data_IF_408039526150
#
_entry.id   IF_408039526150
#
_cell.length_a   1.000
_cell.length_b   1.000
_cell.length_c   1.000
_cell.angle_alpha   90.00
_cell.angle_beta   90.00
_cell.angle_gamma   90.00
#
_symmetry.space_group_name_H-M   'P 1'
#
loop_
_entity.id
_entity.type
_entity.pdbx_description
1 polymer ?
#
# COMPACT_ATOMS: atom_id res chain seq x y z
N UNK A 1 -10.84 22.97 48.26
CA UNK A 1 -10.54 21.64 48.77
C UNK A 1 -9.76 21.11 47.92
N UNK A 2 -8.45 20.73 48.15
CA UNK A 2 -7.35 20.07 47.49
C UNK A 2 -8.02 18.68 47.13
N UNK A 3 -7.63 17.96 46.05
CA UNK A 3 -7.45 16.64 45.42
C UNK A 3 -6.56 16.50 44.57
N UNK A 4 -6.03 15.47 44.66
CA UNK A 4 -4.49 15.11 44.28
C UNK A 4 -4.56 13.95 43.48
N UNK A 5 -3.65 14.26 42.66
CA UNK A 5 -3.56 13.40 41.38
C UNK A 5 -3.25 12.01 41.24
N UNK A 6 -2.99 10.78 40.71
CA UNK A 6 -2.51 9.27 40.31
C UNK A 6 -2.43 8.90 39.62
N UNK A 7 -1.34 9.29 39.16
CA UNK A 7 -0.97 8.56 37.73
C UNK A 7 -0.18 7.16 37.95
N UNK A 8 -0.82 6.76 37.11
CA UNK A 8 0.04 5.29 37.15
C UNK A 8 0.50 4.74 35.56
N UNK A 9 1.86 4.56 35.62
CA UNK A 9 2.32 3.48 34.47
C UNK A 9 2.73 2.85 34.95
N UNK A 10 2.53 1.75 34.60
CA UNK A 10 3.05 0.58 34.05
C UNK A 10 4.28 0.28 33.40
N UNK A 11 5.33 0.43 32.88
CA UNK A 11 6.09 -0.16 32.32
C UNK A 11 6.75 -1.41 32.59
N UNK A 12 6.64 -2.62 31.93
CA UNK A 12 6.99 -3.76 32.08
C UNK A 12 8.06 -4.38 30.70
N UNK A 13 9.26 -4.35 31.34
CA UNK A 13 10.78 -4.96 30.24
C UNK A 13 10.35 -5.65 29.87
N UNK A 14 10.99 -5.88 28.15
CA UNK A 14 12.25 -7.18 28.17
C UNK A 14 11.70 -8.60 28.57
N UNK A 15 11.88 -9.60 27.69
CA UNK A 15 13.45 -9.85 27.11
C UNK A 15 13.48 -11.33 25.93
N UNK A 16 14.33 -10.85 24.58
CA UNK A 16 14.54 -11.63 24.03
C UNK A 16 15.12 -13.18 24.20
N UNK A 17 15.05 -14.13 23.31
CA UNK A 17 15.52 -15.09 22.32
C UNK A 17 14.95 -15.67 21.43
N UNK A 18 15.44 -15.79 20.30
CA UNK A 18 14.63 -16.49 19.31
C UNK A 18 15.44 -18.24 18.87
N UNK A 19 14.76 -18.20 18.34
CA UNK A 19 15.26 -20.14 17.63
C UNK A 19 14.42 -19.95 16.54
N UNK A 20 15.29 -20.64 15.12
CA UNK A 20 14.90 -21.08 14.23
C UNK A 20 14.44 -22.43 14.25
N UNK A 21 13.87 -23.09 13.67
CA UNK A 21 14.30 -24.27 13.39
C UNK A 21 13.46 -25.70 13.49
N UNK A 22 12.94 -26.53 12.71
CA UNK A 22 12.75 -28.18 13.07
C UNK A 22 11.24 -28.77 13.50
N UNK A 23 10.78 -29.23 12.31
CA UNK A 23 9.76 -30.43 12.00
C UNK A 23 9.35 -31.82 13.13
N UNK A 24 7.84 -32.12 12.86
CA UNK A 24 8.38 -33.22 13.45
C UNK A 24 6.54 -33.59 13.56
N UNK A 25 5.74 -34.50 12.99
CA UNK A 25 4.66 -35.20 13.13
C UNK A 25 3.89 -35.75 14.09
N UNK A 26 2.31 -35.77 14.18
CA UNK A 26 1.82 -36.73 14.30
C UNK A 26 0.67 -36.85 15.72
N UNK A 27 -0.72 -36.69 15.22
CA UNK A 27 -1.66 -37.56 16.23
C UNK A 27 -2.44 -36.94 17.13
N UNK A 28 -4.04 -36.41 16.65
CA UNK A 28 -5.34 -37.49 16.42
C UNK A 28 -6.23 -37.23 16.51
N UNK A 29 -7.09 -36.67 15.66
CA UNK A 29 -8.79 -36.58 15.32
C UNK A 29 -9.63 -36.41 16.23
N UNK A 30 -10.85 -36.05 16.48
CA UNK A 30 -11.49 -35.26 15.40
C UNK A 30 -12.63 -34.74 15.80
N UNK A 31 -13.55 -33.26 15.82
CA UNK A 31 -14.91 -33.23 14.65
C UNK A 31 -14.66 -31.50 14.52
N UNK A 32 -16.09 -32.00 13.39
CA UNK A 32 -16.43 -30.91 12.66
C UNK A 32 -16.34 -29.40 12.17
N UNK A 33 -15.95 -28.97 11.37
CA UNK A 33 -16.57 -27.95 10.69
C UNK A 33 -16.02 -27.77 9.61
N UNK A 34 -16.77 -27.92 8.18
CA UNK A 34 -16.16 -28.22 6.70
C UNK A 34 -15.21 -26.35 6.49
N UNK A 35 -14.00 -26.22 6.56
CA UNK A 35 -13.09 -25.17 5.32
C UNK A 35 -13.97 -25.97 3.99
N UNK A 36 -14.80 -24.88 4.09
CA UNK A 36 -14.92 -25.35 2.40
C UNK A 36 -13.81 -24.84 1.28
N UNK A 37 -12.88 -25.97 1.05
CA UNK A 37 -12.14 -25.22 -0.38
C UNK A 37 -12.99 -24.57 -1.19
N UNK A 38 -12.56 -23.66 -1.45
CA UNK A 38 -12.58 -22.90 -2.82
C UNK A 38 -11.51 -22.80 -3.38
N UNK A 39 -11.80 -24.33 -4.03
CA UNK A 39 -11.68 -24.34 -5.06
C UNK A 39 -10.75 -23.22 -6.20
N UNK A 40 -9.93 -23.21 -6.97
CA UNK A 40 -9.12 -22.07 -8.32
C UNK A 40 -10.26 -21.01 -8.59
N UNK A 41 -10.05 -19.99 -8.23
CA UNK A 41 -9.73 -19.23 -9.42
C UNK A 41 -8.33 -18.78 -9.21
N UNK A 42 -7.87 -18.75 -10.23
CA UNK A 42 -6.31 -18.00 -10.74
C UNK A 42 -6.97 -16.96 -11.68
N UNK A 43 -7.72 -15.89 -11.37
CA UNK A 43 -7.72 -14.71 -11.73
C UNK A 43 -6.79 -13.83 -11.90
N UNK A 44 -5.89 -13.72 -13.02
CA UNK A 44 -5.13 -12.60 -12.84
C UNK A 44 -5.82 -11.76 -13.02
N UNK A 45 -5.83 -11.00 -11.79
CA UNK A 45 -6.36 -9.15 -11.38
C UNK A 45 -5.86 -8.61 -12.33
N UNK A 46 -6.35 -8.41 -13.74
CA UNK A 46 -5.80 -6.99 -14.08
C UNK A 46 -3.84 -6.95 -14.47
N UNK A 47 -3.60 -7.68 -15.34
CA UNK A 47 -2.95 -7.46 -16.72
C UNK A 47 -2.80 -6.16 -17.24
N UNK A 48 -2.37 -5.42 -17.12
CA UNK A 48 -2.78 -4.16 -17.86
C UNK A 48 -2.70 -4.98 -19.51
N UNK A 49 -3.83 -5.52 -20.44
CA UNK A 49 -3.24 -5.80 -21.49
C UNK A 49 -2.15 -5.37 -22.60
N UNK A 50 -0.66 -5.43 -22.03
CA UNK A 50 0.72 -4.50 -23.39
C UNK A 50 -0.16 -5.57 -24.59
N UNK A 51 -0.95 -4.48 -25.24
CA UNK A 51 -0.87 -5.38 -26.88
C UNK A 51 0.48 -5.68 -27.45
N UNK A 52 0.58 -7.05 -28.16
CA UNK A 52 1.54 -8.02 -27.90
C UNK A 52 2.27 -7.18 -29.35
N UNK A 53 1.85 -6.01 -29.78
CA UNK A 53 2.28 -4.60 -30.36
C UNK A 53 3.64 -4.05 -29.81
N UNK A 54 3.52 -3.80 -28.43
CA UNK A 54 3.77 -2.50 -28.28
C UNK A 54 5.04 -2.70 -27.85
N UNK A 55 6.39 -1.83 -28.23
CA UNK A 55 7.90 -1.88 -28.08
C UNK A 55 8.10 -2.26 -26.59
N UNK A 56 8.77 -2.43 -25.92
CA UNK A 56 9.12 -1.90 -24.31
C UNK A 56 9.29 0.02 -24.32
N UNK A 57 9.80 0.31 -25.04
CA UNK A 57 10.39 1.67 -25.28
C UNK A 57 8.52 2.44 -25.52
N UNK A 58 7.54 2.02 -26.24
CA UNK A 58 6.14 2.44 -26.22
C UNK A 58 6.04 2.40 -25.13
N UNK A 59 5.54 1.58 -24.35
CA UNK A 59 4.80 1.22 -22.94
C UNK A 59 5.85 1.86 -22.15
N UNK A 60 7.10 2.23 -21.89
CA UNK A 60 7.73 3.29 -21.21
C UNK A 60 7.53 4.50 -21.35
N UNK A 61 7.37 4.93 -22.45
CA UNK A 61 7.26 6.61 -22.79
C UNK A 61 5.52 6.57 -22.92
N UNK A 62 4.79 5.86 -22.91
CA UNK A 62 3.34 6.12 -22.24
C UNK A 62 3.26 6.44 -20.66
N UNK A 63 4.02 6.04 -19.87
CA UNK A 63 4.18 6.09 -18.05
C UNK A 63 3.92 7.42 -18.08
N UNK A 64 3.31 7.99 -17.00
CA UNK A 64 2.98 9.27 -16.52
C UNK A 64 4.32 9.28 -15.44
N UNK A 65 4.98 10.80 -16.11
CA UNK A 65 6.12 11.32 -15.02
C UNK A 65 5.68 12.23 -13.83
N UNK A 66 4.13 12.44 -13.58
CA UNK A 66 3.34 13.42 -13.10
C UNK A 66 2.11 12.73 -12.54
N UNK A 67 1.57 12.99 -11.52
CA UNK A 67 0.08 12.27 -11.85
C UNK A 67 -0.17 13.43 -10.66
N UNK A 68 -1.55 13.88 -11.03
CA UNK A 68 -2.18 14.85 -10.48
C UNK A 68 -3.72 14.66 -9.99
N UNK A 69 -4.26 14.71 -8.86
CA UNK A 69 -5.48 14.68 -8.47
C UNK A 69 -5.81 15.48 -7.99
N UNK A 70 -7.02 16.53 -7.81
CA UNK A 70 -7.70 17.67 -7.49
C UNK A 70 -9.05 17.24 -7.88
N UNK A 71 -9.65 17.08 -6.26
CA UNK A 71 -11.26 17.16 -6.07
C UNK A 71 -11.78 17.17 -4.17
N UNK A 72 -12.67 17.18 -3.97
CA UNK A 72 -13.38 17.77 -3.02
C UNK A 72 -12.90 16.69 -1.84
N UNK A 73 -12.24 15.87 -1.83
CA UNK A 73 -11.49 15.00 -0.81
C UNK A 73 -10.23 14.85 -0.39
N UNK A 74 -9.45 14.90 -1.77
CA UNK A 74 -7.69 14.95 -2.07
C UNK A 74 -7.29 15.56 -2.83
N UNK A 75 -6.50 16.44 -2.38
CA UNK A 75 -5.67 17.32 -3.85
C UNK A 75 -3.97 16.24 -3.53
N UNK A 76 -3.07 15.71 -4.61
CA UNK A 76 -2.35 15.06 -4.50
C UNK A 76 -1.27 15.74 -5.92
N UNK A 77 -0.03 15.66 -5.69
CA UNK A 77 0.99 16.13 -6.42
C UNK A 77 2.16 14.74 -6.28
N UNK A 78 2.50 14.21 -7.46
CA UNK A 78 3.03 12.79 -7.43
C UNK A 78 3.84 13.70 -8.72
N UNK A 79 5.35 13.69 -8.22
CA UNK A 79 6.75 13.84 -9.10
C UNK A 79 7.40 12.40 -9.31
N UNK A 80 7.74 11.96 -10.35
CA UNK A 80 8.82 10.84 -10.72
C UNK A 80 10.07 11.08 -11.63
N UNK A 81 11.09 10.82 -11.34
CA UNK A 81 12.38 11.54 -11.68
C UNK A 81 12.09 10.86 -13.25
N UNK A 82 13.07 11.44 -14.52
CA UNK A 82 13.31 10.78 -15.53
C UNK A 82 14.44 9.58 -15.36
N UNK A 83 15.14 9.92 -14.59
CA UNK A 83 16.27 8.57 -14.06
C UNK A 83 15.45 7.27 -13.77
N UNK A 84 14.37 7.72 -13.41
CA UNK A 84 13.70 6.21 -12.66
C UNK A 84 13.36 5.26 -14.33
N UNK A 85 12.98 5.67 -15.33
CA UNK A 85 12.21 5.33 -16.68
C UNK A 85 14.01 4.98 -17.30
N UNK A 86 14.89 5.78 -17.09
CA UNK A 86 16.63 4.88 -17.50
C UNK A 86 17.03 3.49 -17.39
N UNK A 87 16.56 3.40 -16.11
CA UNK A 87 17.05 1.91 -15.43
C UNK A 87 16.27 0.89 -16.88
N UNK A 88 15.16 0.10 -15.70
CA UNK A 88 14.18 -0.51 -16.35
C UNK A 88 12.94 -0.44 -16.73
N UNK A 89 11.81 -0.95 -17.75
CA UNK A 89 10.49 -0.96 -18.03
C UNK A 89 10.08 -1.20 -16.77
N UNK A 90 10.18 -2.26 -16.05
CA UNK A 90 9.57 -2.71 -15.04
C UNK A 90 9.32 -1.48 -14.04
N UNK A 91 10.68 -1.79 -13.38
CA UNK A 91 10.99 -0.25 -12.30
C UNK A 91 9.75 0.47 -12.41
N UNK A 92 9.84 1.57 -13.44
CA UNK A 92 9.20 2.40 -13.69
C UNK A 92 7.36 2.28 -13.56
N UNK A 93 6.91 1.24 -14.22
CA UNK A 93 5.87 0.46 -14.33
C UNK A 93 4.93 0.32 -12.47
N UNK A 94 6.42 -0.41 -11.39
CA UNK A 94 6.31 -0.75 -10.00
C UNK A 94 5.79 0.89 -9.32
N UNK A 95 6.93 1.90 -9.85
CA UNK A 95 6.67 2.80 -9.30
C UNK A 95 5.76 3.96 -9.52
N UNK A 96 4.99 3.52 -10.70
CA UNK A 96 3.60 4.61 -11.07
C UNK A 96 2.49 3.80 -10.38
N UNK A 97 2.71 2.09 -10.67
CA UNK A 97 1.91 1.73 -9.97
C UNK A 97 1.61 2.20 -8.50
N UNK A 98 2.66 1.93 -7.55
CA UNK A 98 2.82 2.35 -6.06
C UNK A 98 2.23 3.53 -5.99
N UNK A 99 2.61 4.96 -6.73
CA UNK A 99 1.69 5.90 -6.73
C UNK A 99 0.65 6.07 -6.62
N UNK A 100 0.24 5.49 -7.61
CA UNK A 100 -1.38 5.33 -7.92
C UNK A 100 -2.04 4.43 -6.41
N UNK A 101 -1.48 3.11 -6.28
CA UNK A 101 -2.24 2.50 -5.28
C UNK A 101 -2.44 3.27 -3.92
N UNK A 102 -1.23 4.74 -3.64
CA UNK A 102 -1.27 5.47 -2.24
C UNK A 102 -2.14 6.78 -3.22
N UNK A 103 -2.39 6.71 -3.99
CA UNK A 103 -3.64 8.09 -4.11
C UNK A 103 -4.92 7.21 -3.64
N UNK A 104 -5.23 6.10 -4.37
CA UNK A 104 -6.43 5.11 -4.36
C UNK A 104 -6.95 5.25 -2.92
N UNK A 105 -5.44 4.41 -2.15
CA UNK A 105 -5.96 4.74 -0.70
C UNK A 105 -5.99 5.71 0.10
N UNK A 106 -5.52 6.96 0.18
CA UNK A 106 -6.01 8.05 0.43
C UNK A 106 -6.78 8.31 0.31
N UNK A 107 -7.53 8.55 -0.84
CA UNK A 107 -8.47 8.92 -1.07
C UNK A 107 -9.65 8.26 -0.31
N UNK A 108 -9.58 6.74 -0.40
CA UNK A 108 -10.36 6.01 -0.09
C UNK A 108 -10.60 6.25 1.99
N UNK A 109 -9.95 6.48 2.76
CA UNK A 109 -9.73 7.01 3.76
C UNK A 109 -10.37 7.82 3.93
N UNK A 110 -9.82 9.47 2.86
CA UNK A 110 -10.51 10.48 3.26
C UNK A 110 -12.23 10.26 2.56
N UNK A 111 -12.52 9.88 1.87
CA UNK A 111 -13.92 9.76 1.76
C UNK A 111 -14.60 8.79 2.80
N UNK A 112 -14.00 8.54 3.80
CA UNK A 112 -14.41 7.45 4.68
C UNK A 112 -14.98 8.35 5.66
N UNK A 113 -13.60 9.17 6.15
CA UNK A 113 -13.51 9.97 7.28
C UNK A 113 -14.51 11.34 6.49
N UNK A 114 -14.95 11.75 5.64
CA UNK A 114 -15.81 12.76 5.51
C UNK A 114 -17.29 12.30 5.83
N UNK A 115 -17.10 10.91 5.46
CA UNK A 115 -18.75 10.58 5.68
C UNK A 115 -19.25 10.28 7.55
N UNK A 116 -18.03 9.75 8.03
CA UNK A 116 -18.11 9.57 9.63
C UNK A 116 -18.29 11.42 10.22
N UNK A 117 -17.00 12.45 10.06
CA UNK A 117 -17.47 13.32 10.67
C UNK A 117 -17.01 14.24 9.77
N UNK A 118 -18.27 14.65 8.98
CA UNK A 118 -18.38 16.25 8.36
C UNK A 118 -18.04 17.22 8.47
N UNK A 119 -18.29 17.50 9.67
CA UNK A 119 -18.21 19.10 10.59
C UNK A 119 -16.57 19.28 10.85
N UNK A 120 -15.72 18.26 11.06
CA UNK A 120 -14.46 18.00 11.24
C UNK A 120 -13.62 17.89 10.16
N UNK A 121 -14.48 16.75 8.77
CA UNK A 121 -13.43 16.60 7.99
C UNK A 121 -12.73 17.94 7.13
N UNK A 122 -11.25 17.25 6.69
CA UNK A 122 -10.58 18.49 6.12
C UNK A 122 -9.82 17.36 4.88
N UNK A 123 -10.09 18.15 3.57
CA UNK A 123 -9.64 17.63 2.47
C UNK A 123 -8.24 16.83 2.52
N UNK A 124 -7.52 16.00 2.37
CA UNK A 124 -6.33 15.23 2.50
C UNK A 124 -5.42 15.88 1.42
N UNK A 125 -3.98 16.19 1.62
CA UNK A 125 -3.05 16.93 0.74
C UNK A 125 -1.80 15.45 0.78
N UNK A 126 -1.91 15.07 -0.53
CA UNK A 126 -0.43 13.90 -0.79
C UNK A 126 0.17 14.57 -1.39
N UNK A 127 1.99 14.66 -1.09
CA UNK A 127 2.77 15.01 -2.27
C UNK A 127 3.59 13.55 -2.54
N UNK A 128 4.25 13.38 -3.19
CA UNK A 128 4.72 11.75 -3.48
C UNK A 128 6.35 12.46 -4.84
N UNK A 129 7.83 13.14 -4.45
CA UNK A 129 8.51 13.09 -4.69
C UNK A 129 9.57 11.88 -5.06
N UNK A 130 9.57 10.99 -5.84
CA UNK A 130 10.33 10.13 -6.57
C UNK A 130 11.37 10.59 -7.26
N UNK A 131 12.67 10.08 -6.35
CA UNK A 131 14.18 10.48 -6.93
C UNK A 131 15.17 9.79 -6.70
N UNK A 132 16.06 9.47 -8.05
CA UNK A 132 17.26 8.16 -7.59
C UNK A 132 18.16 9.06 -7.14
N UNK A 133 18.73 8.41 -5.90
CA UNK A 133 19.78 8.32 -5.44
C UNK A 133 21.49 8.03 -5.78
N UNK A 134 22.34 8.38 -5.84
CA UNK A 134 23.48 7.79 -5.93
C UNK A 134 24.20 7.44 -7.81
N UNK A 135 23.59 7.89 -8.43
CA UNK A 135 23.71 7.81 -9.84
C UNK A 135 24.95 8.67 -10.01
#
# INVERSE_FOLDING_TARGET
MKHTLLLSAAFLMASLSGACGQAGEAGGTPDARPVAELSGTDTPDGETQVNPTDSPEAILAALPRTIVVDNDVLTADVSIDEAVFSFTPALAQDIVADAQARIDAMEADAKTYQKVDPDYFRPYALKIDWQVTGA
#
